data_IF_166480455426
#
_entry.id   IF_166480455426
#
_cell.length_a   1.000
_cell.length_b   1.000
_cell.length_c   1.000
_cell.angle_alpha   90.00
_cell.angle_beta   90.00
_cell.angle_gamma   90.00
#
_symmetry.space_group_name_H-M   'P 1'
#
loop_
_entity.id
_entity.type
_entity.pdbx_description
1 polymer ?
#
# COMPACT_ATOMS: atom_id res chain seq x y z
N UNK A 1 -16.83 -23.64 15.20
CA UNK A 1 -16.07 -22.55 14.92
C UNK A 1 -14.95 -23.03 15.84
N UNK A 2 -13.69 -23.02 15.53
CA UNK A 2 -12.65 -22.73 15.89
C UNK A 2 -11.97 -21.40 17.19
N UNK A 3 -11.65 -22.61 18.28
CA UNK A 3 -11.32 -21.21 19.69
C UNK A 3 -10.92 -19.89 19.57
N UNK A 4 -9.67 -19.91 18.36
CA UNK A 4 -9.09 -19.03 17.52
C UNK A 4 -9.88 -17.78 17.45
N UNK A 5 -11.36 -17.98 16.89
CA UNK A 5 -11.59 -17.69 16.37
C UNK A 5 -12.61 -16.29 17.34
N UNK A 6 -13.19 -16.89 18.45
CA UNK A 6 -13.68 -16.44 19.73
C UNK A 6 -12.42 -14.89 20.61
N UNK A 7 -11.60 -15.87 20.07
CA UNK A 7 -10.10 -14.57 20.64
C UNK A 7 -10.21 -13.35 19.60
N UNK A 8 -9.91 -13.61 18.72
CA UNK A 8 -10.67 -12.71 17.16
C UNK A 8 -11.32 -11.85 17.31
N UNK A 9 -12.94 -12.29 17.56
CA UNK A 9 -13.56 -11.87 17.58
C UNK A 9 -14.35 -10.44 19.05
N UNK A 10 -13.23 -11.33 20.04
CA UNK A 10 -13.41 -10.44 21.67
C UNK A 10 -12.31 -9.42 21.51
N UNK A 11 -11.40 -9.59 20.72
CA UNK A 11 -10.23 -7.86 20.54
C UNK A 11 -10.73 -7.07 18.91
N UNK A 12 -11.15 -7.64 17.99
CA UNK A 12 -12.42 -7.19 17.29
C UNK A 12 -13.24 -5.95 17.88
N UNK A 13 -13.91 -6.94 18.93
CA UNK A 13 -14.97 -6.06 20.02
C UNK A 13 -14.39 -4.78 20.81
N UNK A 14 -13.29 -5.52 21.51
CA UNK A 14 -12.50 -4.49 22.31
C UNK A 14 -11.91 -3.10 20.98
N UNK A 15 -11.61 -3.59 19.86
CA UNK A 15 -10.96 -2.34 19.39
C UNK A 15 -12.06 -1.66 18.27
N UNK A 16 -13.20 -1.78 18.72
CA UNK A 16 -14.25 -1.48 17.20
C UNK A 16 -13.94 -0.07 17.08
N UNK A 17 -13.52 0.69 17.89
CA UNK A 17 -13.65 2.15 17.66
C UNK A 17 -12.43 2.73 17.39
N UNK A 18 -11.09 1.66 16.89
CA UNK A 18 -9.53 1.97 17.26
C UNK A 18 -9.66 2.17 15.51
N UNK A 19 -10.09 3.32 14.46
CA UNK A 19 -9.48 2.96 13.30
C UNK A 19 -8.97 4.95 12.92
N UNK A 20 -9.08 4.54 11.14
CA UNK A 20 -9.36 6.53 11.02
C UNK A 20 -8.37 6.98 11.40
N UNK A 21 -6.96 6.31 10.85
CA UNK A 21 -5.43 6.98 11.17
C UNK A 21 -5.09 8.18 10.02
N UNK A 22 -6.22 8.36 9.21
CA UNK A 22 -6.30 9.41 7.73
C UNK A 22 -4.87 10.23 8.38
N UNK A 23 -4.97 11.18 9.70
CA UNK A 23 -4.18 12.11 9.72
C UNK A 23 -2.38 11.84 9.43
N UNK A 24 -2.46 10.69 9.26
CA UNK A 24 -1.37 10.08 9.51
C UNK A 24 -0.60 9.18 7.99
N UNK A 25 -1.47 9.35 7.22
CA UNK A 25 -1.11 8.51 5.93
C UNK A 25 0.14 9.36 5.91
N UNK A 26 0.83 8.60 4.60
CA UNK A 26 1.96 9.05 4.13
C UNK A 26 1.96 9.86 3.39
N UNK A 27 0.78 10.69 2.45
CA UNK A 27 0.85 11.76 1.57
C UNK A 27 -0.27 12.95 2.91
N UNK A 28 0.07 12.75 3.96
CA UNK A 28 -0.15 14.07 4.63
C UNK A 28 1.13 14.15 5.52
N UNK A 29 2.56 13.99 5.26
CA UNK A 29 3.34 14.15 5.47
C UNK A 29 3.76 15.85 5.16
N UNK A 30 4.76 16.15 5.41
CA UNK A 30 5.61 17.71 5.17
C UNK A 30 6.07 17.82 3.76
N UNK A 31 6.08 16.75 3.41
CA UNK A 31 6.70 16.61 1.52
C UNK A 31 5.43 17.00 0.36
N UNK A 32 4.53 17.07 1.28
CA UNK A 32 3.82 17.13 0.05
C UNK A 32 2.78 18.74 0.23
N UNK A 33 3.55 19.62 1.27
CA UNK A 33 2.67 21.10 1.56
C UNK A 33 2.94 21.64 0.04
N UNK A 34 3.29 21.55 -0.81
CA UNK A 34 3.29 22.29 -1.85
C UNK A 34 2.03 21.65 -3.47
N UNK A 35 2.11 20.20 -2.63
CA UNK A 35 0.89 19.24 -3.68
C UNK A 35 -0.07 18.74 -2.25
N UNK A 36 -0.94 19.75 -2.41
CA UNK A 36 -2.41 19.44 -0.84
C UNK A 36 -2.98 18.04 -1.46
N UNK A 37 -3.48 18.51 -3.16
CA UNK A 37 -4.82 16.68 -3.13
C UNK A 37 -3.52 16.53 -4.57
N UNK A 38 -4.20 14.83 -4.80
CA UNK A 38 -4.06 13.98 -5.43
C UNK A 38 -3.98 14.52 -6.62
N UNK A 39 -4.02 14.51 -7.77
CA UNK A 39 -3.78 14.92 -9.44
C UNK A 39 -3.60 13.90 -10.43
N UNK A 40 -3.28 13.13 -10.07
CA UNK A 40 -2.80 11.57 -10.60
C UNK A 40 -3.77 10.54 -10.45
N UNK A 41 -4.68 10.09 -11.59
CA UNK A 41 -5.77 9.64 -11.48
C UNK A 41 -5.53 8.13 -11.65
N UNK A 42 -6.15 7.45 -10.52
CA UNK A 42 -5.80 6.41 -10.75
C UNK A 42 -7.17 5.14 -10.27
N UNK A 43 -7.05 3.90 -11.29
CA UNK A 43 -8.11 3.31 -11.39
C UNK A 43 -7.96 1.56 -10.82
N UNK A 44 -8.62 1.36 -10.93
CA UNK A 44 -8.62 -0.47 -11.13
C UNK A 44 -9.57 -1.36 -11.54
N UNK A 45 -9.15 -2.18 -12.98
CA UNK A 45 -9.94 -2.10 -13.83
C UNK A 45 -11.02 -3.72 -13.35
N UNK A 46 -10.48 -4.16 -12.32
CA UNK A 46 -10.77 -5.51 -11.68
C UNK A 46 -11.70 -5.01 -10.36
N UNK A 47 -11.21 -4.16 -9.96
CA UNK A 47 -11.64 -3.66 -8.55
C UNK A 47 -12.82 -2.04 -8.47
N UNK A 48 -12.83 -2.08 -9.54
CA UNK A 48 -13.06 -0.42 -9.87
C UNK A 48 -12.93 0.44 -9.47
N UNK A 49 -13.69 1.53 -9.61
CA UNK A 49 -13.74 3.31 -9.51
C UNK A 49 -13.43 3.14 -7.50
N UNK A 50 -11.94 4.09 -6.99
CA UNK A 50 -11.88 4.61 -5.87
C UNK A 50 -13.31 5.51 -4.94
N UNK A 51 -13.56 4.79 -3.98
CA UNK A 51 -13.34 3.48 -3.16
C UNK A 51 -13.79 2.56 -3.60
N UNK A 52 -13.24 1.17 -3.75
CA UNK A 52 -13.35 0.58 -4.38
C UNK A 52 -13.66 -1.36 -3.17
N UNK A 53 -14.77 -2.11 -3.54
CA UNK A 53 -14.68 -2.93 -2.57
C UNK A 53 -13.81 -4.04 -2.98
N UNK A 54 -12.82 -4.74 -2.34
CA UNK A 54 -12.01 -6.03 -2.65
C UNK A 54 -12.79 -7.07 -2.36
N UNK A 55 -12.51 -8.03 -3.13
CA UNK A 55 -12.88 -9.03 -3.06
C UNK A 55 -11.67 -10.29 -2.30
N UNK A 56 -12.35 -11.51 -1.85
CA UNK A 56 -11.33 -12.37 -1.25
C UNK A 56 -9.89 -12.61 -1.52
N UNK A 57 -9.89 -12.60 -3.42
CA UNK A 57 -8.62 -13.31 -4.41
C UNK A 57 -7.80 -11.82 -3.73
N UNK A 58 -8.44 -10.71 -3.31
CA UNK A 58 -6.89 -9.85 -2.91
C UNK A 58 -6.26 -10.12 -1.08
N UNK A 59 -6.97 -11.13 -0.61
CA UNK A 59 -6.82 -10.55 0.76
C UNK A 59 -6.31 -12.00 1.37
N UNK A 60 -5.90 -11.82 2.60
CA UNK A 60 -5.11 -12.97 3.05
C UNK A 60 -5.36 -14.05 3.40
N UNK A 61 -6.77 -13.98 3.57
CA UNK A 61 -7.73 -15.36 3.06
C UNK A 61 -8.35 -16.17 2.08
N UNK A 62 -8.03 -15.34 0.97
CA UNK A 62 -7.67 -16.33 -0.43
C UNK A 62 -6.33 -15.92 -0.76
N UNK A 63 -6.01 -15.65 -1.90
CA UNK A 63 -5.19 -16.04 -3.07
C UNK A 63 -3.65 -14.73 -2.89
N UNK A 64 -4.59 -13.59 -2.25
CA UNK A 64 -3.43 -12.08 -1.70
C UNK A 64 -2.55 -11.55 -2.82
N UNK A 65 -3.68 -11.67 -3.90
CA UNK A 65 -3.08 -10.55 -5.02
C UNK A 65 -3.18 -9.06 -5.20
N UNK A 66 -2.19 -8.73 -5.63
CA UNK A 66 -1.72 -7.47 -5.20
C UNK A 66 -3.07 -6.65 -6.54
N UNK A 67 -4.18 -5.52 -6.52
CA UNK A 67 -4.91 -5.17 -7.12
C UNK A 67 -4.41 -4.58 -8.37
N UNK A 68 -4.88 -5.10 -9.88
CA UNK A 68 -4.34 -4.20 -10.70
C UNK A 68 -5.34 -2.75 -10.95
N UNK A 69 -3.40 -1.89 -10.46
CA UNK A 69 -3.85 -0.30 -10.57
C UNK A 69 -3.06 0.14 -11.88
N UNK A 70 -3.67 1.65 -12.13
CA UNK A 70 -3.48 1.75 -13.63
C UNK A 70 -3.97 3.19 -12.97
N UNK A 71 -2.59 4.50 -13.65
CA UNK A 71 -2.76 5.57 -13.70
C UNK A 71 -2.39 6.59 -14.84
N UNK A 72 -2.35 7.38 -15.18
CA UNK A 72 -2.53 8.72 -15.76
C UNK A 72 -1.15 8.81 -15.92
N UNK A 73 -0.28 9.23 -16.94
CA UNK A 73 0.96 9.93 -16.60
C UNK A 73 0.68 11.22 -16.29
N UNK A 74 1.19 11.62 -15.19
CA UNK A 74 1.54 13.47 -14.73
C UNK A 74 1.72 14.53 -15.43
N UNK A 75 1.41 15.26 -15.78
CA UNK A 75 2.43 16.55 -16.53
C UNK A 75 3.43 16.91 -15.33
N UNK A 76 4.18 17.27 -16.25
CA UNK A 76 5.98 17.41 -15.72
C UNK A 76 6.74 17.15 -15.49
N UNK A 77 8.20 17.52 -14.71
CA UNK A 77 8.92 16.37 -14.55
C UNK A 77 8.52 15.02 -13.60
N UNK A 78 9.14 14.01 -14.13
CA UNK A 78 8.83 12.76 -13.87
C UNK A 78 10.22 11.72 -13.85
N UNK A 79 11.18 11.14 -12.63
CA UNK A 79 11.89 10.89 -12.74
C UNK A 79 11.78 9.26 -12.56
N UNK A 80 10.77 9.08 -11.12
CA UNK A 80 10.54 7.83 -11.13
C UNK A 80 9.03 7.79 -9.92
N UNK A 81 8.48 6.85 -10.27
CA UNK A 81 7.30 6.72 -9.20
C UNK A 81 7.69 5.87 -7.94
N UNK A 82 6.61 6.54 -6.88
CA UNK A 82 6.80 5.59 -5.52
C UNK A 82 5.22 5.30 -5.59
N UNK A 83 5.06 3.97 -4.76
CA UNK A 83 3.82 3.27 -4.35
C UNK A 83 3.98 2.69 -2.95
N UNK A 84 3.13 3.44 -2.14
CA UNK A 84 2.80 2.96 -0.82
C UNK A 84 1.53 2.77 -0.70
N UNK A 85 1.30 1.55 0.00
CA UNK A 85 -0.16 0.70 0.54
C UNK A 85 -0.26 0.70 2.04
N UNK A 86 -1.02 1.72 2.52
CA UNK A 86 -0.81 1.42 3.83
C UNK A 86 -2.72 1.61 4.65
N UNK A 87 -2.88 0.93 5.63
CA UNK A 87 -3.98 0.18 6.53
C UNK A 87 -3.97 1.33 7.54
N UNK A 88 -4.94 2.32 6.92
CA UNK A 88 -5.18 3.77 8.52
C UNK A 88 -6.73 2.90 9.14
N UNK A 89 -7.21 2.14 9.30
CA UNK A 89 -7.87 1.28 10.05
C UNK A 89 -7.64 0.23 10.90
N UNK A 90 -6.29 -0.08 10.96
CA UNK A 90 -5.39 -0.94 11.69
C UNK A 90 -6.06 -0.52 13.37
N UNK A 91 -6.32 -1.40 14.58
CA UNK A 91 -6.14 -0.88 16.05
C UNK A 91 -4.49 -0.36 16.53
N UNK A 92 -4.19 0.10 15.52
CA UNK A 92 -2.39 0.21 15.99
C UNK A 92 -2.60 2.22 16.17
N UNK A 93 -1.41 2.78 17.01
CA UNK A 93 -1.27 4.10 17.07
C UNK A 93 -1.15 4.87 15.47
N UNK A 94 -0.70 4.18 14.29
CA UNK A 94 -0.32 4.81 13.06
C UNK A 94 -0.54 3.81 12.06
N UNK A 95 -0.86 4.17 10.71
CA UNK A 95 -1.30 3.61 9.76
C UNK A 95 -0.30 2.15 9.50
N UNK A 96 -0.40 0.98 9.12
CA UNK A 96 0.71 -0.10 8.58
C UNK A 96 0.84 -0.36 7.22
N UNK A 97 2.19 0.16 6.79
CA UNK A 97 2.05 -0.49 5.37
C UNK A 97 2.98 -2.21 5.10
N UNK A 98 1.78 -2.04 4.56
CA UNK A 98 1.79 -3.46 3.54
C UNK A 98 2.26 -3.36 2.24
N UNK A 99 2.84 -2.47 1.56
CA UNK A 99 4.10 -2.60 0.53
C UNK A 99 4.26 -0.87 -0.09
N UNK A 100 5.28 -1.00 -0.15
CA UNK A 100 6.46 0.06 -0.54
C UNK A 100 6.94 -0.23 -1.86
N UNK A 101 6.49 0.08 -3.03
CA UNK A 101 7.51 -0.47 -3.93
C UNK A 101 7.83 1.41 -4.68
N UNK A 102 9.57 0.82 -4.34
CA UNK A 102 10.70 1.91 -4.96
C UNK A 102 11.21 1.79 -6.44
N UNK A 103 11.01 2.78 -6.64
CA UNK A 103 12.12 3.14 -8.02
C UNK A 103 11.26 2.65 -9.52
N UNK A 104 9.74 2.80 -9.71
CA UNK A 104 9.24 2.69 -10.26
C UNK A 104 9.38 3.32 -11.58
N UNK A 105 9.75 2.81 -12.93
CA UNK A 105 10.17 3.22 -13.85
C UNK A 105 9.04 5.00 -14.56
N UNK A 106 9.47 5.80 -14.72
CA UNK A 106 8.88 7.07 -15.43
C UNK A 106 8.06 6.64 -16.53
N UNK A 107 8.13 5.63 -17.58
CA UNK A 107 7.61 5.03 -18.21
C UNK A 107 6.22 3.73 -17.72
N UNK A 108 6.36 3.34 -16.31
CA UNK A 108 5.02 2.58 -16.17
C UNK A 108 4.19 3.45 -15.83
N UNK A 109 2.82 2.85 -16.29
CA UNK A 109 0.92 3.30 -15.16
C UNK A 109 0.90 2.15 -15.16
N UNK A 110 1.19 1.18 -14.83
CA UNK A 110 0.42 0.37 -13.86
C UNK A 110 1.20 -0.36 -13.06
N UNK A 111 0.83 -1.43 -12.44
CA UNK A 111 1.50 -2.08 -11.05
C UNK A 111 0.31 -3.12 -10.76
N UNK A 112 0.67 -4.89 -10.92
CA UNK A 112 -0.64 -5.77 -10.82
C UNK A 112 -0.05 -6.72 -9.86
N UNK A 113 -0.89 -7.99 -9.88
CA UNK A 113 -0.25 -9.00 -9.32
C UNK A 113 0.72 -10.10 -10.32
N UNK A 114 0.79 -9.60 -11.60
CA UNK A 114 2.06 -10.38 -12.35
C UNK A 114 3.32 -9.51 -12.28
N UNK A 115 3.42 -8.37 -11.57
CA UNK A 115 4.44 -7.88 -10.88
C UNK A 115 4.81 -8.16 -9.80
N UNK A 116 3.73 -8.25 -8.52
CA UNK A 116 4.12 -8.45 -7.46
C UNK A 116 3.18 -10.08 -7.38
N UNK A 117 4.05 -10.95 -7.51
CA UNK A 117 3.28 -12.62 -7.89
C UNK A 117 3.45 -13.45 -6.59
N UNK A 118 2.20 -13.42 -5.96
CA UNK A 118 2.33 -14.58 -4.74
C UNK A 118 2.90 -15.93 -5.25
N UNK A 119 3.83 -16.82 -4.51
CA UNK A 119 3.50 -18.08 -4.71
C UNK A 119 3.67 -18.66 -3.58
N UNK A 120 3.43 -19.96 -3.93
CA UNK A 120 3.13 -21.43 -2.83
C UNK A 120 4.43 -21.74 -2.52
N UNK A 121 5.47 -20.81 -2.13
CA UNK A 121 6.64 -20.73 -0.87
C UNK A 121 6.55 -20.08 -0.02
N UNK A 122 6.61 -20.96 1.32
CA UNK A 122 6.55 -19.93 2.35
C UNK A 122 8.18 -19.43 2.80
N UNK A 123 9.01 -19.72 1.94
CA UNK A 123 10.60 -19.06 2.18
C UNK A 123 10.60 -17.86 1.70
N UNK A 124 9.86 -17.32 -0.13
CA UNK A 124 9.48 -16.80 -0.65
C UNK A 124 8.32 -16.57 -1.02
N UNK A 125 7.71 -16.01 -0.19
CA UNK A 125 6.09 -15.85 -0.76
C UNK A 125 5.62 -15.19 -1.46
N UNK A 126 6.84 -14.33 -2.40
CA UNK A 126 6.24 -13.66 -3.61
C UNK A 126 7.60 -13.47 -4.62
N UNK A 127 7.00 -13.17 -6.20
CA UNK A 127 8.14 -13.15 -6.74
C UNK A 127 8.20 -11.42 -7.20
N UNK A 128 9.05 -10.71 -7.51
CA UNK A 128 8.80 -9.22 -7.55
C UNK A 128 9.11 -9.24 -9.27
N UNK A 129 8.71 -9.07 -10.20
CA UNK A 129 8.97 -8.90 -11.80
C UNK A 129 8.15 -7.66 -12.04
N UNK A 130 7.81 -6.17 -11.53
CA UNK A 130 7.63 -5.41 -12.10
C UNK A 130 8.94 -4.44 -12.21
N UNK A 131 10.18 -5.09 -12.30
CA UNK A 131 11.50 -3.92 -12.33
C UNK A 131 11.46 -2.80 -11.38
N UNK A 132 10.91 -2.81 -9.81
CA UNK A 132 10.94 -2.00 -9.12
C UNK A 132 11.63 -2.65 -7.71
N UNK A 133 11.82 -2.17 -6.55
CA UNK A 133 12.43 -2.69 -5.21
C UNK A 133 10.97 -2.09 -4.21
N UNK A 134 11.41 -3.24 -3.32
CA UNK A 134 10.50 -2.58 -1.96
C UNK A 134 11.18 -2.78 -0.66
N UNK A 135 10.19 -1.90 0.02
CA UNK A 135 10.60 -1.37 1.22
C UNK A 135 10.49 -1.85 2.32
N UNK A 136 10.43 -1.96 3.55
CA UNK A 136 10.19 -3.04 5.25
C UNK A 136 8.64 -2.96 5.24
N UNK A 137 7.90 -4.16 4.98
CA UNK A 137 6.51 -4.12 5.25
C UNK A 137 6.77 -4.57 6.84
N UNK A 138 5.62 -5.14 7.52
CA UNK A 138 5.28 -5.99 8.75
C UNK A 138 6.05 -7.46 8.51
N UNK A 139 5.96 -8.05 7.60
CA UNK A 139 6.26 -9.38 7.21
C UNK A 139 7.28 -9.58 6.24
N UNK A 140 8.08 -8.76 5.97
CA UNK A 140 9.41 -8.49 5.34
C UNK A 140 9.28 -9.24 3.72
N UNK A 141 7.84 -9.16 3.66
CA UNK A 141 7.92 -9.69 1.93
C UNK A 141 7.41 -8.45 1.27
N UNK A 142 7.34 -8.52 -0.44
CA UNK A 142 7.15 -7.49 -0.80
C UNK A 142 5.73 -6.78 -0.66
N UNK A 143 4.39 -6.95 -0.49
CA UNK A 143 3.37 -7.00 -0.11
C UNK A 143 2.65 -7.46 0.93
N UNK A 144 1.87 -7.55 1.48
CA UNK A 144 1.02 -7.26 3.22
C UNK A 144 -0.26 -7.72 2.34
N UNK A 145 -1.02 -9.11 1.88
CA UNK A 145 -2.50 -8.91 1.82
C UNK A 145 -3.01 -8.74 2.70
N UNK A 146 -4.42 -7.58 2.93
CA UNK A 146 -5.32 -7.14 3.53
C UNK A 146 -5.76 -8.78 4.57
N UNK A 147 -5.35 -8.31 5.82
CA UNK A 147 -5.97 -9.56 6.81
C UNK A 147 -6.57 -8.84 7.99
N UNK A 148 -8.02 -7.64 8.10
CA UNK A 148 -8.62 -7.03 9.11
C UNK A 148 -8.66 -8.13 10.11
N UNK A 149 -9.25 -8.06 11.25
CA UNK A 149 -9.60 -8.65 12.42
C UNK A 149 -10.80 -9.44 12.12
N UNK A 150 -11.85 -10.44 12.31
CA UNK A 150 -12.91 -11.03 12.62
C UNK A 150 -13.75 -10.25 12.73
N UNK A 151 -14.79 -9.25 12.09
CA UNK A 151 -15.86 -9.00 13.19
C UNK A 151 -15.44 -7.17 13.36
N UNK A 152 -14.07 -7.01 12.74
CA UNK A 152 -13.05 -5.31 13.21
C UNK A 152 -14.67 -4.56 12.11
N UNK A 153 -15.06 -5.20 11.55
CA UNK A 153 -15.86 -3.71 10.45
C UNK A 153 -14.79 -3.57 9.09
N UNK A 154 -14.97 -2.72 8.52
CA UNK A 154 -14.27 -2.82 6.99
C UNK A 154 -12.79 -2.11 7.64
N UNK A 155 -11.56 -2.27 6.66
CA UNK A 155 -10.71 -1.08 6.80
C UNK A 155 -10.51 -1.18 5.45
N UNK A 156 -9.78 0.76 5.39
CA UNK A 156 -9.66 0.75 4.04
C UNK A 156 -8.01 1.02 3.56
N UNK A 157 -7.36 0.41 2.39
CA UNK A 157 -6.21 0.38 2.16
C UNK A 157 -5.96 0.94 1.45
N UNK A 158 -5.25 2.54 1.66
CA UNK A 158 -4.79 3.43 0.76
C UNK A 158 -3.57 3.52 -0.11
N UNK A 159 -4.01 3.35 -0.99
CA UNK A 159 -2.69 2.99 -2.32
C UNK A 159 -2.46 4.34 -2.83
N UNK A 160 -1.30 5.16 -2.39
CA UNK A 160 -0.27 6.08 -3.20
C UNK A 160 0.27 6.07 -3.61
N UNK A 161 0.23 6.47 -4.99
CA UNK A 161 1.05 6.62 -6.10
C UNK A 161 1.90 8.44 -6.15
N UNK A 162 3.08 8.42 -5.65
CA UNK A 162 4.06 9.61 -6.32
C UNK A 162 4.77 9.91 -6.76
N UNK A 163 4.44 10.44 -7.98
CA UNK A 163 5.76 10.95 -9.00
C UNK A 163 6.58 11.78 -8.28
N UNK A 164 7.75 11.50 -8.89
CA UNK A 164 9.23 11.88 -8.05
C UNK A 164 9.74 13.08 -9.11
N UNK A 165 10.14 14.11 -9.40
CA UNK A 165 10.87 14.89 -9.99
C UNK A 165 12.19 14.31 -10.20
N UNK A 166 13.07 13.84 -9.21
CA UNK A 166 14.51 13.26 -9.22
C UNK A 166 14.08 12.16 -8.89
N UNK A 167 15.20 11.30 -8.82
CA UNK A 167 15.25 9.95 -8.13
C UNK A 167 15.11 9.82 -6.56
N UNK A 168 15.08 8.68 -6.34
CA UNK A 168 14.50 9.23 -4.56
C UNK A 168 16.08 8.85 -3.73
N UNK A 169 17.05 8.50 -4.51
CA UNK A 169 18.24 7.68 -4.26
C UNK A 169 18.50 7.00 -2.93
N UNK A 170 17.67 5.88 -2.86
CA UNK A 170 17.28 5.05 -1.62
C UNK A 170 17.20 3.77 -2.76
N UNK A 171 18.61 2.79 -2.15
CA UNK A 171 18.14 1.24 -2.69
C UNK A 171 17.84 0.33 -1.65
N UNK A 172 17.07 -0.46 -1.89
CA UNK A 172 16.91 -1.52 -0.35
C UNK A 172 17.96 -2.49 -0.44
N UNK A 173 18.91 -3.06 0.24
CA UNK A 173 19.90 -3.54 0.82
C UNK A 173 19.03 -5.15 1.49
N UNK A 174 18.61 -6.51 1.39
CA UNK A 174 18.31 -7.18 2.57
C UNK A 174 19.19 -7.24 3.90
N UNK A 175 20.06 -6.48 4.14
CA UNK A 175 20.50 -6.40 5.44
C UNK A 175 19.59 -4.93 6.46
N UNK A 176 19.38 -3.89 5.13
CA UNK A 176 18.99 -2.89 5.36
C UNK A 176 18.06 -2.23 4.71
N UNK A 177 16.46 -2.74 4.95
CA UNK A 177 15.63 -2.51 4.50
C UNK A 177 14.65 -0.93 4.47
N UNK A 178 14.61 -0.31 3.38
CA UNK A 178 14.33 0.81 3.15
C UNK A 178 12.29 1.06 4.47
N UNK A 179 12.64 1.96 5.19
CA UNK A 179 11.46 1.88 6.01
C UNK A 179 10.68 2.76 5.63
N UNK A 180 9.92 3.33 5.92
CA UNK A 180 8.30 4.63 5.58
C UNK A 180 9.33 5.87 6.32
N UNK A 181 10.25 5.95 7.35
CA UNK A 181 10.30 7.56 7.53
C UNK A 181 11.74 7.89 6.71
N UNK A 182 12.47 6.80 6.19
CA UNK A 182 13.51 6.93 5.52
C UNK A 182 12.90 7.46 3.78
N UNK A 183 11.48 7.07 3.54
CA UNK A 183 10.87 7.35 2.35
C UNK A 183 10.37 8.90 2.38
N UNK A 184 9.82 8.82 3.94
CA UNK A 184 9.76 10.09 4.37
C UNK A 184 10.92 11.56 3.88
N UNK A 185 11.51 10.98 4.53
CA UNK A 185 12.56 12.22 4.08
C UNK A 185 13.50 12.31 2.91
N UNK A 186 13.28 10.95 2.22
CA UNK A 186 14.18 11.35 0.81
C UNK A 186 13.21 11.69 -0.33
N UNK A 187 11.76 11.84 -0.11
CA UNK A 187 10.76 12.65 -0.81
C UNK A 187 10.55 13.90 -0.96
N UNK A 188 11.30 14.36 0.26
CA UNK A 188 11.36 15.98 0.46
C UNK A 188 11.87 16.71 -0.89
N UNK A 189 10.95 18.04 -0.98
CA UNK A 189 11.46 18.68 -2.36
C UNK A 189 11.37 17.90 -3.70
N UNK A 190 11.07 16.51 -3.57
CA UNK A 190 11.18 15.82 -4.96
C UNK A 190 9.86 15.55 -5.28
N UNK A 191 8.77 15.56 -4.48
CA UNK A 191 7.42 15.39 -4.70
C UNK A 191 6.77 16.41 -6.09
N UNK A 192 6.46 15.93 -7.40
CA UNK A 192 5.67 16.45 -8.32
C UNK A 192 4.79 16.31 -8.39
N UNK A 193 3.62 14.88 -8.30
CA UNK A 193 2.69 14.78 -8.28
C UNK A 193 2.29 13.60 -7.28
N UNK A 194 1.09 13.72 -6.85
CA UNK A 194 0.86 11.92 -6.16
C UNK A 194 -1.23 12.05 -6.20
N UNK A 195 -1.32 11.06 -6.37
CA UNK A 195 -2.54 10.13 -7.05
C UNK A 195 -3.04 9.58 -5.70
N UNK A 196 -4.32 8.82 -5.62
CA UNK A 196 -4.64 7.67 -4.26
C UNK A 196 -5.74 7.15 -4.97
N UNK A 197 -5.78 5.78 -4.72
CA UNK A 197 -6.56 4.58 -5.12
C UNK A 197 -7.12 3.96 -3.40
N UNK A 198 -8.13 3.99 -2.84
CA UNK A 198 -8.86 3.26 -1.66
C UNK A 198 -9.64 2.18 -1.64
N UNK A 199 -8.82 0.62 -2.01
CA UNK A 199 -9.35 -0.64 -1.24
C UNK A 199 -9.81 -0.42 -0.25
N UNK A 200 -11.24 -1.36 0.00
CA UNK A 200 -11.74 -1.70 1.12
C UNK A 200 -11.92 -3.17 1.24
N UNK A 201 -11.80 -3.40 2.28
CA UNK A 201 -11.68 -5.24 2.97
C UNK A 201 -12.36 -5.64 4.27
N UNK A 202 -13.38 -6.43 4.44
CA UNK A 202 -14.01 -7.04 5.89
C UNK A 202 -13.79 -8.36 5.83
N UNK A 203 -13.44 -9.02 6.97
CA UNK A 203 -13.66 -10.29 7.30
C UNK A 203 -14.66 -10.00 8.32
N UNK A 204 -15.87 -10.81 7.57
CA UNK A 204 -17.49 -10.95 8.60
C UNK A 204 -16.99 -12.39 9.54
#
# INVERSE_FOLDING_TARGET
MPALDYVERALSWAFANAKARDAKLFTKGPAFADHPKPTIHITSPECGDSPAELSAKHSAVGDGLFPDLRWTHPDGPLAEYLLICEDADVPLPAPVNHGAFIGIAPSTTSVSSADVEPLNDPQKPFALRGGFWYGKTLRSVPYVPPRPLLGHGPHRYFYELIALSEPLGLRPDPNNPVTRDMLAEAIKGKVSAWGEWIGSYERK
#
